data_IF_704204881283
#
_entry.id   IF_704204881283
#
_cell.length_a   1.000
_cell.length_b   1.000
_cell.length_c   1.000
_cell.angle_alpha   90.00
_cell.angle_beta   90.00
_cell.angle_gamma   90.00
#
_symmetry.space_group_name_H-M   'P 1'
#
loop_
_entity.id
_entity.type
_entity.pdbx_description
1 polymer ?
#
# COMPACT_ATOMS: atom_id res chain seq x y z
N UNK A 1 -5.81 -15.69 -1.24
CA UNK A 1 -6.03 -14.72 0.05
C UNK A 1 -6.90 -13.69 -0.49
N UNK A 2 -8.21 -13.23 0.29
CA UNK A 2 -9.17 -12.19 -0.10
C UNK A 2 -8.47 -11.53 -0.22
N UNK A 3 -9.01 -9.96 -1.20
CA UNK A 3 -8.83 -8.78 -1.42
C UNK A 3 -8.87 -8.33 0.11
N UNK A 4 -7.97 -7.55 0.84
CA UNK A 4 -8.47 -6.58 2.04
C UNK A 4 -8.13 -5.14 1.80
N UNK A 5 -9.24 -4.52 1.43
CA UNK A 5 -8.79 -2.59 1.71
C UNK A 5 -8.79 -2.54 3.75
N UNK A 6 -8.16 -1.64 3.79
CA UNK A 6 -8.02 -1.09 4.95
C UNK A 6 -8.71 0.20 5.42
N UNK A 7 -9.45 0.24 6.77
CA UNK A 7 -10.37 1.54 6.37
C UNK A 7 -9.56 2.87 6.83
N UNK A 8 -10.03 4.13 7.14
CA UNK A 8 -9.26 4.84 7.31
C UNK A 8 -8.73 4.84 8.67
N UNK A 9 -9.48 4.36 9.74
CA UNK A 9 -8.87 4.18 11.29
C UNK A 9 -7.34 3.32 10.85
N UNK A 10 -7.83 2.16 10.57
CA UNK A 10 -6.78 1.28 10.10
C UNK A 10 -5.37 1.41 9.45
N UNK A 11 -5.58 2.28 8.60
CA UNK A 11 -4.62 3.26 7.49
C UNK A 11 -3.37 4.03 8.77
N UNK A 12 -4.51 5.03 9.49
CA UNK A 12 -3.99 5.58 10.54
C UNK A 12 -2.72 4.65 11.30
N UNK A 13 -3.69 3.58 12.06
CA UNK A 13 -2.96 2.35 12.76
C UNK A 13 -1.52 2.06 12.00
N UNK A 14 -1.32 1.63 10.83
CA UNK A 14 -0.45 0.99 9.94
C UNK A 14 0.28 2.08 10.43
N UNK A 15 -0.03 3.92 10.42
CA UNK A 15 1.20 4.79 10.12
C UNK A 15 1.97 4.79 11.42
N UNK A 16 1.07 4.14 12.74
CA UNK A 16 1.13 5.03 13.63
C UNK A 16 2.24 3.46 13.96
N UNK A 17 2.19 2.57 13.82
CA UNK A 17 3.14 1.28 13.94
C UNK A 17 4.14 1.79 12.89
N UNK A 18 4.40 1.92 11.46
CA UNK A 18 5.76 2.23 10.78
C UNK A 18 6.11 3.54 11.59
N UNK A 19 5.98 4.41 12.20
CA UNK A 19 6.52 5.57 13.23
C UNK A 19 6.79 5.00 14.35
N UNK A 20 6.41 4.39 15.34
CA UNK A 20 6.37 4.02 16.37
C UNK A 20 7.66 3.09 16.47
N UNK A 21 8.03 1.68 15.81
CA UNK A 21 8.96 0.91 15.19
C UNK A 21 10.02 1.49 14.36
N UNK A 22 9.83 2.91 14.14
CA UNK A 22 11.06 3.41 12.66
C UNK A 22 11.25 2.63 11.85
N UNK A 23 10.19 1.62 11.42
CA UNK A 23 11.16 1.13 10.06
C UNK A 23 9.66 1.24 9.14
N UNK A 24 10.57 2.04 7.71
CA UNK A 24 10.02 2.25 6.67
C UNK A 24 8.71 0.89 5.74
N UNK A 25 9.55 -0.34 6.00
CA UNK A 25 8.90 -1.58 5.60
C UNK A 25 8.40 -2.29 6.55
N UNK A 26 7.24 -2.62 7.54
CA UNK A 26 7.10 -2.87 8.34
C UNK A 26 5.50 -3.61 8.09
N UNK A 27 5.66 -5.05 8.62
CA UNK A 27 4.75 -6.27 8.43
C UNK A 27 3.98 -6.24 10.05
N UNK A 28 2.64 -6.45 10.13
CA UNK A 28 1.92 -6.41 11.11
C UNK A 28 0.71 -7.16 11.25
N UNK A 29 0.09 -7.63 12.00
CA UNK A 29 -1.26 -8.30 11.91
C UNK A 29 -1.94 -7.81 12.61
N UNK A 30 -3.40 -7.37 12.16
CA UNK A 30 -4.44 -6.88 12.60
C UNK A 30 -5.78 -8.32 12.63
N UNK A 31 -6.39 -8.08 14.00
CA UNK A 31 -7.78 -8.97 14.14
C UNK A 31 -8.61 -7.31 14.27
N UNK A 32 -9.86 -7.79 13.62
CA UNK A 32 -10.91 -7.52 13.18
C UNK A 32 -11.81 -8.12 14.21
N UNK A 33 -12.72 -7.19 15.00
CA UNK A 33 -13.60 -8.19 16.14
C UNK A 33 -14.77 -7.03 16.86
N UNK A 34 -16.06 -7.10 16.73
CA UNK A 34 -17.23 -6.12 16.85
C UNK A 34 -16.80 -4.63 16.54
N UNK A 35 -16.58 -4.73 14.97
CA UNK A 35 -16.48 -3.18 14.59
C UNK A 35 -15.24 -2.32 14.79
N UNK A 36 -14.31 -3.14 15.67
CA UNK A 36 -12.98 -2.74 15.71
C UNK A 36 -11.53 -3.40 15.24
N UNK A 37 -10.76 -2.29 15.54
CA UNK A 37 -9.40 -3.78 14.24
C UNK A 37 -8.42 -3.20 15.82
N UNK A 38 -7.75 -4.75 15.84
CA UNK A 38 -6.66 -4.41 16.91
C UNK A 38 -5.39 -5.01 16.52
N UNK A 39 -4.13 -4.58 16.32
CA UNK A 39 -2.71 -5.03 15.99
C UNK A 39 -2.46 -6.18 17.37
N UNK A 40 -2.17 -7.17 17.23
CA UNK A 40 -1.86 -8.34 17.72
C UNK A 40 -0.39 -9.13 17.55
N UNK A 41 0.09 -8.11 16.44
CA UNK A 41 1.61 -8.78 16.11
C UNK A 41 2.76 -7.65 14.89
N UNK A 42 3.66 -7.31 15.31
CA UNK A 42 4.69 -6.47 14.62
C UNK A 42 5.97 -7.41 14.37
N UNK A 43 6.01 -7.51 13.33
CA UNK A 43 6.91 -8.28 12.37
C UNK A 43 7.86 -7.92 12.37
N UNK A 44 7.80 -6.72 12.03
CA UNK A 44 8.53 -5.61 11.37
C UNK A 44 9.27 -5.96 9.84
N UNK A 45 10.63 -5.88 9.56
CA UNK A 45 10.90 -5.68 7.53
C UNK A 45 10.28 -7.13 6.76
N UNK A 46 9.00 -7.01 6.76
CA UNK A 46 8.26 -7.98 5.78
C UNK A 46 7.95 -7.73 4.33
N UNK A 47 7.71 -8.65 3.47
CA UNK A 47 7.60 -7.70 1.68
C UNK A 47 6.28 -8.88 1.51
N UNK A 48 5.55 -8.38 0.91
CA UNK A 48 4.09 -9.13 0.44
C UNK A 48 4.91 -9.55 -0.92
N UNK A 49 4.19 -11.31 -0.73
CA UNK A 49 4.25 -11.91 -2.00
C UNK A 49 3.22 -12.14 -3.22
N UNK A 50 4.23 -12.38 -4.18
CA UNK A 50 3.69 -12.49 -5.43
C UNK A 50 2.79 -11.40 -5.47
N UNK A 51 3.10 -10.30 -5.77
CA UNK A 51 1.89 -9.56 -6.40
C UNK A 51 3.26 -8.15 -7.16
N UNK A 52 3.06 -8.12 -8.06
CA UNK A 52 3.84 -7.27 -9.21
C UNK A 52 3.46 -5.75 -8.78
N UNK A 53 1.98 -5.28 -8.50
CA UNK A 53 1.97 -3.97 -8.20
C UNK A 53 2.60 -4.23 -6.58
N UNK A 54 2.46 -4.46 -6.06
CA UNK A 54 2.60 -4.36 -4.91
C UNK A 54 4.39 -4.24 -4.69
N UNK A 55 5.29 -4.60 -5.98
CA UNK A 55 7.08 -4.64 -6.12
C UNK A 55 6.80 -3.30 -6.51
N UNK A 56 6.30 -2.74 -7.83
CA UNK A 56 6.03 -1.77 -8.36
C UNK A 56 6.10 -0.10 -7.73
N UNK A 57 4.93 -0.65 -6.40
CA UNK A 57 4.87 0.65 -5.76
C UNK A 57 5.68 0.45 -4.42
N UNK A 58 6.67 -0.68 -3.87
CA UNK A 58 7.02 -0.51 -3.06
C UNK A 58 8.75 0.37 -3.69
N UNK A 59 8.92 -0.56 -4.58
CA UNK A 59 10.60 0.04 -5.28
C UNK A 59 10.19 1.32 -5.39
N UNK A 60 8.93 2.05 -5.94
CA UNK A 60 9.05 3.58 -6.22
C UNK A 60 9.01 4.42 -5.11
N UNK A 61 8.58 3.71 -4.03
CA UNK A 61 8.64 4.52 -2.81
C UNK A 61 10.33 4.66 -2.11
N UNK A 62 10.75 3.19 -1.81
CA UNK A 62 11.83 3.03 -1.68
C UNK A 62 12.59 4.10 -2.14
N UNK A 63 13.13 3.98 -3.38
CA UNK A 63 13.59 4.70 -4.41
C UNK A 63 13.96 6.48 -4.17
N UNK A 64 11.99 6.89 -4.15
CA UNK A 64 12.10 8.33 -3.15
C UNK A 64 12.65 8.46 -1.98
N UNK A 65 12.69 7.51 -0.97
CA UNK A 65 13.24 7.75 0.38
C UNK A 65 14.81 7.98 0.09
N UNK A 66 15.14 6.75 -0.55
CA UNK A 66 16.44 6.78 -0.74
C UNK A 66 17.07 8.20 -1.69
N UNK A 67 16.52 8.66 -2.47
CA UNK A 67 16.48 10.12 -3.54
C UNK A 67 16.67 10.98 -2.20
N UNK A 68 15.79 11.41 -1.38
CA UNK A 68 15.60 12.37 -1.01
C UNK A 68 16.08 12.64 0.80
N UNK A 69 17.06 11.61 0.72
CA UNK A 69 18.33 11.17 1.72
C UNK A 69 19.19 11.69 1.43
N UNK A 70 19.58 10.77 0.07
CA UNK A 70 21.27 10.38 -0.38
C UNK A 70 21.16 11.81 -1.64
N UNK A 71 20.38 12.02 -2.65
CA UNK A 71 20.33 12.77 -3.66
C UNK A 71 19.05 13.85 -3.55
N UNK A 72 18.61 14.76 -2.75
CA UNK A 72 17.30 15.51 -3.09
C UNK A 72 17.47 16.31 -4.40
N UNK A 73 18.89 16.87 -4.73
CA UNK A 73 18.68 17.36 -5.92
C UNK A 73 18.34 16.64 -6.73
N UNK A 74 18.23 15.41 -7.25
CA UNK A 74 17.69 14.24 -8.07
C UNK A 74 16.18 13.99 -7.72
N UNK A 75 15.69 13.99 -6.71
CA UNK A 75 14.23 13.38 -6.03
C UNK A 75 13.32 14.77 -6.95
N UNK A 76 13.90 15.45 -7.32
CA UNK A 76 12.76 16.70 -7.97
C UNK A 76 12.79 15.72 -9.53
N UNK A 77 14.27 15.66 -10.11
CA UNK A 77 14.51 15.64 -11.40
C UNK A 77 14.37 14.44 -12.04
N UNK A 78 13.94 13.08 -11.29
CA UNK A 78 13.80 12.12 -12.10
C UNK A 78 12.87 11.79 -11.53
N UNK A 79 11.83 11.26 -12.65
CA UNK A 79 10.30 10.91 -12.56
C UNK A 79 9.86 10.14 -11.81
N UNK A 80 9.13 9.80 -10.60
CA UNK A 80 8.55 8.75 -9.45
C UNK A 80 7.92 7.85 -10.56
N UNK A 81 7.48 7.45 -11.67
CA UNK A 81 7.84 6.21 -12.09
C UNK A 81 8.95 5.09 -12.21
N UNK A 82 8.69 4.50 -12.55
CA UNK A 82 9.45 3.02 -12.84
C UNK A 82 9.58 3.08 -14.60
N UNK A 83 10.84 2.67 -14.88
CA UNK A 83 11.42 2.49 -16.33
C UNK A 83 10.67 2.03 -17.16
N UNK A 84 9.90 0.46 -16.51
CA UNK A 84 9.27 -0.36 -17.72
C UNK A 84 7.46 0.13 -17.76
N UNK A 85 6.84 1.57 -16.58
CA UNK A 85 5.76 1.57 -16.82
C UNK A 85 5.82 2.33 -18.22
N UNK A 86 6.87 3.04 -18.52
CA UNK A 86 6.88 4.24 -19.20
C UNK A 86 6.21 2.85 -20.73
N UNK A 87 5.96 1.86 -20.94
CA UNK A 87 5.84 1.41 -21.77
C UNK A 87 4.65 0.58 -21.83
N UNK A 88 3.38 0.43 -21.70
CA UNK A 88 2.40 0.32 -21.66
C UNK A 88 1.01 1.41 -22.36
N UNK A 89 0.10 1.03 -22.82
CA UNK A 89 -0.91 1.74 -23.38
C UNK A 89 -1.80 1.56 -22.09
N UNK A 90 -2.50 2.36 -21.68
CA UNK A 90 -3.31 2.87 -20.89
C UNK A 90 -4.71 1.82 -20.97
N UNK A 91 -5.13 0.55 -20.24
CA UNK A 91 -6.08 -0.16 -20.27
C UNK A 91 -7.14 0.81 -19.35
N UNK A 92 -7.87 1.71 -20.05
CA UNK A 92 -8.66 2.08 -18.77
C UNK A 92 -10.11 0.82 -18.71
N UNK A 93 -9.87 0.94 -17.37
CA UNK A 93 -10.54 0.08 -16.69
C UNK A 93 -12.35 1.02 -16.49
N UNK A 94 -12.96 0.31 -17.68
CA UNK A 94 -14.28 0.76 -17.74
C UNK A 94 -15.28 -0.08 -16.68
N UNK A 95 -16.28 0.70 -16.29
CA UNK A 95 -17.05 0.74 -14.89
C UNK A 95 -17.48 -0.54 -14.37
N UNK A 96 -17.38 -0.30 -13.37
CA UNK A 96 -18.28 -1.44 -12.10
C UNK A 96 -19.17 -1.18 -11.89
N UNK A 97 -20.30 -0.61 -12.37
CA UNK A 97 -21.75 0.28 -11.79
C UNK A 97 -22.67 -0.22 -10.64
N UNK A 98 -22.36 0.39 -9.45
CA UNK A 98 -23.27 0.96 -8.01
C UNK A 98 -25.06 0.56 -8.76
N UNK A 99 -25.45 -0.96 -8.37
CA UNK A 99 -26.52 -1.12 -8.36
C UNK A 99 -26.95 -2.63 -7.07
N UNK A 100 -26.99 -1.90 -5.95
CA UNK A 100 -28.09 -3.05 -5.09
C UNK A 100 -29.67 -2.84 -5.14
N UNK A 101 -30.20 -3.66 -4.95
CA UNK A 101 -31.62 -4.19 -4.07
C UNK A 101 -31.93 -5.71 -4.04
N UNK A 102 -32.19 -6.11 -3.44
CA UNK A 102 -33.14 -6.53 -2.40
C UNK A 102 -34.36 -6.94 -3.22
N UNK A 103 -34.51 -8.25 -3.30
CA UNK A 103 -35.72 -8.79 -1.66
C UNK A 103 -35.89 -10.23 -2.48
N UNK A 104 -35.54 -10.64 -0.86
CA UNK A 104 -36.13 -12.12 -0.54
C UNK A 104 -37.47 -11.81 -0.38
N UNK A 105 -37.63 -13.24 -0.62
CA UNK A 105 -38.97 -14.18 -0.15
C UNK A 105 -40.71 -13.03 -1.07
#
# INVERSE_FOLDING_TARGET
>A
RYPVLLTPTEKQMARDVCSAFRQMVCGFDLLRCDGRSYVCDVNGWSFVKNSYKYYDDAACILRKIFLDAKAPHLSSTIPPTLPWKSKEPDQSTEGLTRQGSGIIG
#
